data_IF_504307675311
#
_entry.id   IF_504307675311
#
_cell.length_a   1.000
_cell.length_b   1.000
_cell.length_c   1.000
_cell.angle_alpha   90.00
_cell.angle_beta   90.00
_cell.angle_gamma   90.00
#
_symmetry.space_group_name_H-M   'P 1'
#
loop_
_entity.id
_entity.type
_entity.pdbx_description
1 polymer ?
#
# COMPACT_ATOMS: atom_id res chain seq x y z
N UNK A 1 -15.52 -1.71 -42.99
CA UNK A 1 -15.59 -0.87 -41.15
C UNK A 1 -15.73 -2.15 -40.47
N UNK A 2 -17.18 -3.91 -40.75
CA UNK A 2 -16.08 -4.32 -39.70
C UNK A 2 -15.34 -5.02 -39.81
N UNK A 3 -14.69 -5.42 -40.96
CA UNK A 3 -13.31 -6.27 -40.57
C UNK A 3 -12.52 -5.70 -40.18
N UNK A 4 -12.05 -4.08 -40.33
CA UNK A 4 -11.36 -3.20 -39.37
C UNK A 4 -11.89 -3.29 -37.86
N UNK A 5 -12.87 -3.37 -37.53
CA UNK A 5 -13.31 -3.45 -36.35
C UNK A 5 -12.72 -4.59 -35.57
N UNK A 6 -13.20 -5.81 -36.45
CA UNK A 6 -12.74 -7.20 -35.76
C UNK A 6 -11.38 -7.25 -35.67
N UNK A 7 -10.40 -6.81 -36.88
CA UNK A 7 -8.94 -6.91 -36.66
C UNK A 7 -8.48 -6.27 -35.28
N UNK A 8 -8.86 -4.66 -35.49
CA UNK A 8 -8.87 -4.07 -34.27
C UNK A 8 -9.00 -4.91 -32.92
N UNK A 9 -9.83 -5.23 -32.78
CA UNK A 9 -10.36 -5.64 -31.74
C UNK A 9 -9.65 -7.49 -31.51
N UNK A 10 -9.16 -7.83 -32.36
CA UNK A 10 -7.88 -9.04 -32.54
C UNK A 10 -6.57 -8.46 -31.99
N UNK A 11 -6.07 -7.12 -32.31
CA UNK A 11 -5.02 -6.76 -31.99
C UNK A 11 -5.18 -6.40 -30.30
N UNK A 12 -6.40 -5.38 -30.35
CA UNK A 12 -6.33 -5.52 -28.89
C UNK A 12 -6.45 -6.25 -27.95
N UNK A 13 -6.75 -7.48 -28.11
CA UNK A 13 -7.31 -8.12 -27.11
C UNK A 13 -5.45 -8.90 -27.15
N UNK A 14 -4.96 -9.34 -28.17
CA UNK A 14 -4.05 -9.71 -28.01
C UNK A 14 -2.83 -8.89 -27.47
N UNK A 15 -2.51 -7.48 -27.87
CA UNK A 15 -1.48 -6.75 -26.64
C UNK A 15 -1.90 -6.43 -25.56
N UNK A 16 -3.37 -6.28 -25.28
CA UNK A 16 -3.56 -5.29 -24.29
C UNK A 16 -3.17 -5.58 -22.32
N UNK A 17 -2.81 -7.35 -22.56
CA UNK A 17 -2.33 -7.61 -21.53
C UNK A 17 -0.64 -7.52 -21.26
N UNK A 18 -0.21 -7.55 -22.50
CA UNK A 18 1.42 -7.30 -22.66
C UNK A 18 1.37 -5.88 -21.92
N UNK A 19 1.10 -4.38 -22.84
CA UNK A 19 0.74 -3.34 -22.39
C UNK A 19 0.35 -3.08 -20.84
N UNK A 20 -0.37 -3.51 -20.03
CA UNK A 20 -1.20 -3.57 -19.36
C UNK A 20 0.08 -3.97 -18.16
N UNK A 21 1.15 -5.01 -18.08
CA UNK A 21 2.22 -5.10 -17.58
C UNK A 21 3.01 -4.63 -17.48
N UNK A 22 3.64 -3.87 -18.89
CA UNK A 22 4.74 -2.96 -18.73
C UNK A 22 4.16 -1.73 -17.89
N UNK A 23 3.15 -1.01 -18.06
CA UNK A 23 2.47 -0.05 -17.44
C UNK A 23 2.32 -0.55 -16.34
N UNK A 24 2.30 -1.99 -15.54
CA UNK A 24 2.22 -1.71 -13.93
C UNK A 24 3.62 -1.90 -13.74
N UNK A 25 4.85 -2.42 -13.95
CA UNK A 25 6.18 -2.66 -13.91
C UNK A 25 6.22 -1.06 -13.71
N UNK A 26 6.23 -0.07 -14.64
CA UNK A 26 6.12 1.32 -14.98
C UNK A 26 6.12 2.26 -13.47
N UNK A 27 4.85 1.75 -13.38
CA UNK A 27 4.13 2.09 -12.07
C UNK A 27 4.91 1.68 -10.56
N UNK A 28 5.24 0.48 -10.73
CA UNK A 28 6.15 -0.13 -9.42
C UNK A 28 7.39 0.69 -9.91
N UNK A 29 7.93 0.54 -10.54
CA UNK A 29 9.55 1.52 -11.19
C UNK A 29 8.82 2.48 -10.48
N UNK A 30 8.10 3.53 -10.53
CA UNK A 30 7.83 4.81 -10.04
C UNK A 30 7.90 4.99 -8.98
N UNK A 31 7.11 3.95 -7.78
CA UNK A 31 6.96 4.07 -6.64
C UNK A 31 8.63 3.73 -5.79
N UNK A 32 9.18 2.61 -6.42
CA UNK A 32 10.74 2.97 -6.26
C UNK A 32 11.74 3.47 -6.17
N UNK A 33 11.43 4.56 -7.59
CA UNK A 33 12.24 5.32 -7.26
C UNK A 33 12.33 6.60 -6.90
N UNK A 34 10.77 6.74 -6.30
CA UNK A 34 9.96 7.77 -5.36
C UNK A 34 10.74 7.04 -3.75
N UNK A 35 10.92 5.68 -3.58
CA UNK A 35 11.33 5.57 -2.38
C UNK A 35 12.69 5.69 -1.92
N UNK A 36 13.81 5.57 -3.31
CA UNK A 36 15.06 5.55 -3.38
C UNK A 36 15.63 7.49 -3.10
N UNK A 37 14.46 7.76 -3.64
CA UNK A 37 15.11 9.10 -3.88
C UNK A 37 14.59 10.21 -2.64
N UNK A 38 13.48 9.61 -1.86
CA UNK A 38 13.32 10.05 -0.28
C UNK A 38 14.56 10.24 0.56
N UNK A 39 14.23 11.30 1.41
CA UNK A 39 15.46 11.49 2.57
C UNK A 39 14.50 10.67 3.89
N UNK A 40 14.34 9.31 3.78
CA UNK A 40 14.11 8.50 4.82
C UNK A 40 15.32 8.12 5.67
N UNK A 41 15.52 7.62 6.76
CA UNK A 41 16.12 7.33 7.80
C UNK A 41 16.27 5.81 7.30
N UNK A 42 17.39 5.18 7.81
CA UNK A 42 17.86 3.72 7.26
C UNK A 42 16.74 2.93 8.41
N UNK A 43 16.10 3.57 9.68
CA UNK A 43 15.60 2.81 11.01
C UNK A 43 14.12 2.86 9.65
N UNK A 44 13.33 3.77 8.95
CA UNK A 44 12.04 3.42 8.37
C UNK A 44 12.63 2.81 7.29
N UNK A 45 13.20 2.96 6.48
CA UNK A 45 13.56 1.83 5.10
C UNK A 45 13.34 0.39 6.09
N UNK A 46 14.26 0.14 7.36
CA UNK A 46 14.02 -1.27 7.77
C UNK A 46 12.17 -1.79 8.14
N UNK A 47 11.97 -0.68 8.94
CA UNK A 47 10.60 -0.58 9.75
C UNK A 47 9.98 -1.03 8.37
N UNK A 48 9.96 -0.61 7.27
CA UNK A 48 8.98 -0.45 6.21
C UNK A 48 9.18 -2.25 5.12
N UNK A 49 10.44 -2.49 4.86
CA UNK A 49 11.12 -4.33 4.53
C UNK A 49 10.19 -4.52 5.79
N UNK A 50 10.17 -4.59 7.21
CA UNK A 50 9.88 -5.67 8.12
C UNK A 50 8.24 -5.44 8.06
N UNK A 51 7.87 -4.77 8.07
CA UNK A 51 6.25 -4.30 7.43
C UNK A 51 5.90 -5.36 6.51
N UNK A 52 6.62 -4.96 5.16
CA UNK A 52 6.23 -5.89 3.85
C UNK A 52 6.64 -7.19 4.24
N UNK A 53 7.13 -7.70 4.90
CA UNK A 53 7.54 -9.06 5.21
C UNK A 53 6.26 -9.97 6.40
N UNK A 54 6.51 -8.91 7.60
CA UNK A 54 5.28 -9.47 8.38
C UNK A 54 3.62 -9.64 7.74
N UNK A 55 3.74 -8.50 6.88
CA UNK A 55 2.43 -8.64 5.95
C UNK A 55 2.06 -9.83 5.14
N UNK A 56 3.27 -10.01 4.62
CA UNK A 56 3.64 -11.14 3.67
C UNK A 56 3.55 -12.77 3.95
N UNK A 57 4.22 -12.96 4.68
CA UNK A 57 3.85 -13.90 5.63
C UNK A 57 2.55 -13.94 6.83
N UNK A 58 2.07 -12.70 7.14
CA UNK A 58 0.63 -13.03 7.95
C UNK A 58 -0.32 -13.88 6.78
N UNK A 59 -0.02 -13.84 5.46
CA UNK A 59 -1.10 -14.19 4.37
C UNK A 59 -0.82 -15.93 4.65
N UNK A 60 0.40 -16.42 4.80
CA UNK A 60 0.76 -18.03 4.49
C UNK A 60 -0.55 -18.40 5.95
N UNK A 61 -1.11 -18.38 6.99
CA UNK A 61 -1.73 -19.46 7.78
C UNK A 61 -3.11 -19.36 7.04
N UNK A 62 -3.64 -18.51 6.27
CA UNK A 62 -5.15 -17.58 5.22
C UNK A 62 -4.91 -18.95 4.06
N UNK A 63 -4.28 -19.45 3.71
CA UNK A 63 -3.53 -20.03 2.18
C UNK A 63 -5.33 -21.07 2.09
N UNK A 64 -5.56 -21.68 2.75
CA UNK A 64 -7.21 -22.81 2.51
C UNK A 64 -8.08 -21.97 2.56
N UNK A 65 -8.43 -20.25 2.99
CA UNK A 65 -9.22 -19.45 2.67
C UNK A 65 -9.14 -18.96 1.66
N UNK A 66 -10.64 -18.99 1.32
CA UNK A 66 -10.23 -18.24 -0.47
C UNK A 66 -10.70 -16.92 -0.14
N UNK A 67 -9.56 -16.12 -0.03
CA UNK A 67 -9.67 -14.71 -0.59
C UNK A 67 -9.57 -13.70 0.85
N UNK A 68 -9.69 -14.25 2.22
CA UNK A 68 -9.58 -13.64 3.40
C UNK A 68 -8.30 -13.97 4.13
N UNK A 69 -7.66 -12.47 3.91
CA UNK A 69 -6.15 -12.86 4.23
C UNK A 69 -6.18 -11.08 5.28
N UNK A 70 -5.13 -11.10 5.66
CA UNK A 70 -5.14 -9.94 6.75
C UNK A 70 -4.13 -8.66 5.85
N UNK A 71 -3.45 -9.02 4.71
CA UNK A 71 -2.76 -8.34 3.94
C UNK A 71 -3.69 -6.74 3.86
N UNK A 72 -4.53 -6.53 3.23
CA UNK A 72 -5.21 -5.45 2.67
C UNK A 72 -5.40 -4.17 3.97
N UNK A 73 -5.56 -5.20 5.36
CA UNK A 73 -6.32 -4.52 6.49
C UNK A 73 -4.87 -3.98 7.08
N UNK A 74 -3.55 -4.99 7.18
CA UNK A 74 -2.52 -4.27 7.42
C UNK A 74 -1.85 -3.08 6.61
N UNK A 75 -1.78 -3.11 5.55
CA UNK A 75 -1.73 -1.69 4.72
C UNK A 75 -2.44 -0.96 5.06
N UNK A 76 -3.72 -1.01 5.01
CA UNK A 76 -4.46 0.72 5.15
C UNK A 76 -3.76 1.15 6.86
N UNK A 77 -3.45 -0.28 7.83
CA UNK A 77 -2.81 0.74 8.71
C UNK A 77 -1.86 0.69 8.65
N UNK A 78 -0.63 0.49 8.45
CA UNK A 78 0.43 0.96 7.32
C UNK A 78 0.40 2.21 6.84
N UNK A 79 -0.39 2.41 5.84
CA UNK A 79 -0.50 4.21 5.74
C UNK A 79 -1.24 4.89 5.74
N UNK A 80 -2.61 4.50 6.89
CA UNK A 80 -2.90 5.86 8.17
C UNK A 80 -1.76 6.06 8.95
N UNK A 81 -0.69 5.20 9.60
CA UNK A 81 0.05 5.62 10.49
C UNK A 81 1.35 6.49 9.91
N UNK A 82 2.12 5.52 9.16
CA UNK A 82 3.36 5.79 8.72
C UNK A 82 3.51 6.33 6.97
N UNK A 83 1.99 6.75 6.46
CA UNK A 83 1.80 7.82 5.34
C UNK A 83 2.67 6.89 4.18
N UNK A 84 2.40 7.69 2.80
CA UNK A 84 1.89 7.28 2.04
C UNK A 84 3.40 6.03 1.03
N UNK A 85 4.24 6.71 1.24
CA UNK A 85 5.46 6.00 1.19
C UNK A 85 5.58 4.58 1.31
N UNK A 86 5.55 4.67 2.90
CA UNK A 86 5.41 3.51 3.80
C UNK A 86 4.38 2.88 3.40
N UNK A 87 3.12 3.42 3.46
CA UNK A 87 2.26 2.17 2.93
C UNK A 87 1.90 1.80 1.09
N UNK A 88 2.54 2.56 0.25
CA UNK A 88 2.89 2.13 -1.47
C UNK A 88 4.04 0.99 -1.12
N UNK A 89 4.79 1.38 -0.44
CA UNK A 89 5.95 0.32 -0.18
C UNK A 89 5.68 -1.12 0.68
N UNK A 90 5.03 -1.18 1.88
CA UNK A 90 4.30 -2.33 2.20
C UNK A 90 3.57 -3.41 1.55
N UNK A 91 2.56 -2.24 0.48
CA UNK A 91 1.60 -3.35 -0.48
C UNK A 91 2.90 -3.60 -1.40
N UNK A 92 3.33 -3.09 -2.03
CA UNK A 92 4.21 -3.61 -3.08
C UNK A 92 5.03 -4.83 -3.16
N UNK A 93 5.89 -4.96 -1.51
CA UNK A 93 6.64 -5.64 -0.94
C UNK A 93 5.97 -6.69 -0.70
N UNK A 94 4.53 -6.21 0.00
CA UNK A 94 3.32 -7.53 0.29
C UNK A 94 3.36 -8.79 -0.73
N UNK A 95 3.05 -7.83 -1.37
CA UNK A 95 2.55 -8.64 -2.63
C UNK A 95 3.79 -9.39 -3.74
N UNK A 96 4.84 -8.63 -3.66
CA UNK A 96 5.95 -9.52 -4.15
C UNK A 96 6.97 -10.23 -3.20
N UNK A 97 6.59 -10.09 -2.23
CA UNK A 97 7.56 -11.04 -0.74
C UNK A 97 6.36 -12.38 -0.84
N UNK A 98 5.20 -12.16 -0.65
CA UNK A 98 3.96 -13.35 -0.41
C UNK A 98 4.21 -14.60 -1.52
N UNK A 99 4.24 -13.52 -3.24
CA UNK A 99 4.11 -14.73 -4.24
C UNK A 99 5.48 -15.33 -4.59
N UNK A 100 6.35 -15.57 -3.45
CA UNK A 100 7.85 -16.30 -3.58
C UNK A 100 6.95 -17.87 -2.60
N UNK A 101 6.09 -17.43 -1.95
CA UNK A 101 4.92 -18.49 -1.35
C UNK A 101 4.14 -19.20 -1.89
N UNK A 102 3.12 -18.44 -2.99
CA UNK A 102 2.19 -18.36 -3.55
C UNK A 102 2.01 -18.84 -5.17
N UNK A 103 3.67 -18.22 -5.51
CA UNK A 103 3.79 -18.53 -7.18
C UNK A 103 3.28 -17.14 -7.60
N UNK A 104 4.63 -16.90 -8.52
CA UNK A 104 4.51 -15.73 -9.31
C UNK A 104 4.03 -16.03 -10.88
N UNK A 105 3.25 -14.63 -11.21
CA UNK A 105 2.37 -14.78 -12.15
C UNK A 105 2.00 -13.80 -12.79
N UNK A 106 1.21 -13.63 -13.64
CA UNK A 106 0.39 -12.24 -14.88
C UNK A 106 -0.38 -11.51 -13.81
N UNK A 107 -1.06 -11.84 -12.29
CA UNK A 107 -1.35 -11.15 -11.74
C UNK A 107 -0.29 -10.08 -10.18
N UNK A 108 0.64 -10.64 -10.24
CA UNK A 108 1.80 -10.28 -9.33
C UNK A 108 1.94 -8.88 -9.48
N UNK A 109 2.47 -7.95 -10.53
CA UNK A 109 2.27 -6.50 -10.87
C UNK A 109 0.71 -6.06 -10.38
N UNK A 110 -0.57 -6.63 -10.82
CA UNK A 110 -1.47 -6.30 -10.70
C UNK A 110 -1.85 -5.99 -9.25
N UNK A 111 -1.44 -7.00 -8.04
CA UNK A 111 -1.52 -7.58 -6.91
C UNK A 111 -0.55 -5.78 -6.09
N UNK A 112 0.72 -5.99 -6.61
CA UNK A 112 1.37 -5.03 -6.09
C UNK A 112 1.40 -3.68 -6.38
N UNK A 113 0.74 -2.72 -7.63
CA UNK A 113 -0.25 -1.49 -7.77
C UNK A 113 -1.37 -1.76 -6.76
N UNK A 114 -2.46 -2.77 -6.79
CA UNK A 114 -3.48 -2.42 -6.42
C UNK A 114 -3.64 -2.42 -4.38
N UNK A 115 -2.30 -3.35 -3.71
CA UNK A 115 -2.26 -3.01 -2.52
C UNK A 115 -0.89 -1.91 -2.58
N UNK A 116 -0.37 -1.24 -3.10
CA UNK A 116 0.38 -0.02 -3.32
C UNK A 116 -0.94 0.94 -3.10
N UNK A 117 -1.64 1.29 -3.90
CA UNK A 117 -2.81 2.42 -3.72
C UNK A 117 -3.85 2.09 -2.83
N UNK A 118 -3.55 1.09 -2.27
CA UNK A 118 -4.58 0.70 -1.40
C UNK A 118 -3.51 1.69 0.05
N UNK A 119 -2.48 1.58 0.00
CA UNK A 119 -1.31 2.33 1.02
C UNK A 119 -1.62 3.79 0.92
N UNK A 120 -1.43 3.87 -0.46
CA UNK A 120 -1.17 5.58 -0.71
C UNK A 120 -2.77 6.19 -0.61
N UNK A 121 -3.68 5.52 -0.92
CA UNK A 121 -4.95 5.84 -0.12
C UNK A 121 -5.32 6.23 1.06
N UNK A 122 -5.00 4.75 1.67
CA UNK A 122 -5.02 5.46 3.21
C UNK A 122 -4.21 6.08 4.07
N UNK A 123 -3.26 6.46 3.45
CA UNK A 123 -2.22 7.41 3.62
C UNK A 123 -2.92 8.97 3.60
N UNK A 124 -3.28 9.51 2.46
CA UNK A 124 -4.52 10.61 1.73
C UNK A 124 -5.79 10.39 3.06
N UNK A 125 -6.03 9.63 3.75
CA UNK A 125 -7.09 9.70 4.76
C UNK A 125 -6.49 9.91 6.50
N UNK A 126 -5.51 9.22 6.47
CA UNK A 126 -4.55 9.09 7.50
C UNK A 126 -4.25 10.93 7.89
N UNK A 127 -3.37 11.40 6.97
CA UNK A 127 -3.13 12.75 6.67
C UNK A 127 -4.02 14.07 7.39
N UNK A 128 -5.43 13.37 6.90
CA UNK A 128 -6.64 14.14 7.50
C UNK A 128 -6.89 13.96 8.75
N UNK A 129 -6.57 12.92 8.80
CA UNK A 129 -7.43 12.31 10.57
C UNK A 129 -6.40 12.50 11.23
N UNK A 130 -4.61 12.79 11.16
CA UNK A 130 -3.75 12.99 11.88
C UNK A 130 -3.86 11.79 13.25
N UNK A 131 -3.65 12.14 14.55
CA UNK A 131 -3.52 11.44 15.61
C UNK A 131 -4.86 10.81 16.11
N UNK A 132 -6.10 10.82 15.46
CA UNK A 132 -7.68 10.23 15.37
C UNK A 132 -7.56 9.20 14.77
N UNK A 133 -6.89 8.46 14.12
CA UNK A 133 -7.31 7.50 13.34
C UNK A 133 -7.55 6.05 14.58
N UNK A 134 -8.65 5.14 14.13
CA UNK A 134 -9.45 4.81 14.88
C UNK A 134 -9.87 3.19 14.30
N UNK A 135 -10.65 2.48 14.84
CA UNK A 135 -10.44 1.15 14.13
C UNK A 135 -11.73 1.36 13.39
N UNK A 136 -12.65 2.44 13.26
CA UNK A 136 -13.86 2.05 12.29
C UNK A 136 -13.76 2.76 11.13
N UNK A 137 -12.21 3.59 11.25
CA UNK A 137 -11.32 4.08 10.34
C UNK A 137 -11.58 3.17 9.19
N UNK A 138 -10.59 2.30 9.76
CA UNK A 138 -9.97 0.97 9.17
C UNK A 138 -10.73 0.00 8.74
N UNK A 139 -11.92 -0.32 9.81
CA UNK A 139 -13.16 -1.17 9.15
C UNK A 139 -13.94 -0.51 7.59
N UNK A 140 -13.97 0.75 7.71
CA UNK A 140 -14.62 1.71 6.65
C UNK A 140 -13.12 1.71 5.11
N UNK A 141 -12.49 2.13 5.68
CA UNK A 141 -11.41 1.70 4.82
C UNK A 141 -11.07 0.28 3.90
N UNK A 142 -11.18 -0.66 4.83
CA UNK A 142 -11.17 -1.92 4.73
C UNK A 142 -12.21 -2.70 4.18
N UNK A 143 -13.54 -1.90 3.96
CA UNK A 143 -14.96 -2.20 3.09
C UNK A 143 -14.24 -1.58 1.74
N UNK A 144 -14.40 -0.48 1.47
CA UNK A 144 -14.55 0.10 0.18
C UNK A 144 -12.93 -0.10 -0.45
N UNK A 145 -11.87 0.00 -0.09
CA UNK A 145 -10.44 -0.51 -0.73
C UNK A 145 -10.29 -2.15 -0.56
N UNK A 146 -11.08 -2.67 0.10
CA UNK A 146 -11.15 -4.16 -0.36
C UNK A 146 -12.00 -4.55 -1.02
N UNK A 147 -13.14 -4.55 -1.79
CA UNK A 147 -14.20 -4.09 -2.43
C UNK A 147 -13.40 -3.85 -4.21
N UNK A 148 -12.68 -2.44 -4.09
CA UNK A 148 -12.03 -1.83 -4.90
C UNK A 148 -10.63 -2.61 -5.57
N UNK A 149 -10.12 -3.46 -4.37
CA UNK A 149 -8.74 -4.14 -4.76
C UNK A 149 -9.60 -5.44 -5.77
N UNK A 150 -10.75 -6.06 -5.32
CA UNK A 150 -11.12 -7.25 -5.52
C UNK A 150 -11.47 -7.19 -7.05
N UNK A 151 -12.22 -5.91 -6.93
CA UNK A 151 -12.69 -5.74 -8.61
C UNK A 151 -11.78 -5.24 -9.52
N UNK A 152 -10.40 -4.61 -8.72
CA UNK A 152 -9.66 -5.08 -9.89
C UNK A 152 -8.67 -5.92 -10.25
N UNK A 153 -8.51 -6.75 -9.00
CA UNK A 153 -8.17 -8.39 -9.09
C UNK A 153 -8.93 -9.34 -10.49
N UNK A 154 -10.46 -8.98 -10.35
CA UNK A 154 -11.33 -9.75 -11.28
C UNK A 154 -11.20 -8.93 -12.49
N UNK A 155 -11.11 -7.13 -12.65
CA UNK A 155 -10.61 -6.70 -14.21
C UNK A 155 -9.35 -7.67 -14.88
N UNK A 156 -8.35 -7.38 -13.53
CA UNK A 156 -7.29 -8.27 -14.09
C UNK A 156 -6.96 -9.42 -14.81
N UNK A 157 -7.94 -10.69 -14.57
CA UNK A 157 -8.62 -11.80 -15.01
C UNK A 157 -9.11 -11.62 -16.03
N UNK A 158 -9.79 -11.00 -16.09
CA UNK A 158 -10.84 -10.38 -17.22
C UNK A 158 -9.79 -10.18 -18.58
N UNK A 159 -8.85 -9.25 -18.39
CA UNK A 159 -7.92 -8.73 -19.27
C UNK A 159 -6.96 -9.88 -19.55
N UNK A 160 -6.03 -10.65 -18.66
CA UNK A 160 -5.06 -11.59 -18.71
C UNK A 160 -5.50 -12.86 -19.22
N UNK A 161 -6.57 -13.40 -18.52
CA UNK A 161 -6.61 -14.97 -18.81
C UNK A 161 -7.80 -15.14 -20.13
N UNK A 162 -8.74 -14.18 -19.91
CA UNK A 162 -10.08 -14.14 -20.74
C UNK A 162 -9.76 -13.67 -22.08
N UNK A 163 -8.68 -12.85 -22.22
CA UNK A 163 -8.15 -12.29 -23.07
C UNK A 163 -8.60 -10.72 -23.43
N UNK A 164 -9.31 -10.33 -22.36
CA UNK A 164 -10.25 -8.93 -22.56
C UNK A 164 -11.58 -9.47 -24.05
N UNK A 165 -12.14 -10.50 -24.06
CA UNK A 165 -12.89 -10.87 -24.90
C UNK A 165 -14.08 -10.27 -24.24
N UNK A 166 -14.91 -9.25 -25.05
CA UNK A 166 -15.63 -8.19 -24.28
C UNK A 166 -16.86 -9.26 -24.03
N UNK A 167 -17.51 -10.28 -24.29
CA UNK A 167 -18.95 -11.13 -23.93
C UNK A 167 -17.92 -11.84 -21.86
N UNK A 168 -16.83 -12.08 -22.13
CA UNK A 168 -16.85 -12.29 -20.73
C UNK A 168 -16.77 -11.42 -20.10
N UNK A 169 -16.51 -9.83 -19.83
CA UNK A 169 -16.52 -9.17 -19.11
C UNK A 169 -17.62 -8.97 -17.44
N UNK A 170 -18.35 -8.89 -17.65
CA UNK A 170 -19.49 -9.22 -17.44
C UNK A 170 -19.43 -10.60 -16.54
N UNK A 171 -19.58 -11.72 -17.06
CA UNK A 171 -19.80 -13.19 -16.32
C UNK A 171 -17.99 -13.36 -15.56
N UNK A 172 -16.85 -12.38 -15.97
CA UNK A 172 -15.89 -12.45 -15.16
C UNK A 172 -16.18 -11.58 -13.52
N UNK A 173 -16.44 -10.74 -13.86
CA UNK A 173 -17.32 -9.27 -12.91
C UNK A 173 -18.00 -10.29 -11.61
N UNK A 174 -19.39 -10.87 -12.35
CA UNK A 174 -20.41 -11.51 -11.39
C UNK A 174 -19.29 -12.76 -10.93
N UNK A 175 -18.23 -13.50 -11.71
CA UNK A 175 -18.30 -14.72 -10.67
C UNK A 175 -17.34 -14.15 -9.76
N UNK A 176 -16.26 -13.47 -9.45
CA UNK A 176 -16.03 -12.65 -8.47
C UNK A 176 -16.34 -12.16 -7.21
N UNK A 177 -17.55 -11.55 -7.40
CA UNK A 177 -18.46 -11.17 -6.18
C UNK A 177 -18.70 -12.15 -5.02
N UNK A 178 -18.55 -13.28 -4.84
CA UNK A 178 -18.17 -14.30 -3.63
C UNK A 178 -16.87 -14.03 -3.14
N UNK A 179 -15.84 -14.01 -4.62
CA UNK A 179 -14.84 -13.22 -3.49
C UNK A 179 -14.51 -12.28 -3.23
N UNK A 180 -14.80 -11.61 -3.48
CA UNK A 180 -15.02 -9.86 -2.73
C UNK A 180 -15.77 -9.96 -1.49
N UNK A 181 -16.85 -10.37 -1.51
CA UNK A 181 -17.61 -10.87 -0.21
C UNK A 181 -16.49 -10.92 0.87
N UNK A 182 -16.37 -12.29 0.57
CA UNK A 182 -14.67 -12.82 1.76
C UNK A 182 -14.02 -12.04 2.01
N UNK A 183 -13.30 -11.36 0.73
CA UNK A 183 -12.22 -10.28 1.33
C UNK A 183 -12.78 -8.94 2.32
N UNK A 184 -13.92 -8.68 1.65
CA UNK A 184 -14.68 -7.54 2.67
C UNK A 184 -14.70 -7.90 4.49
N UNK A 185 -15.20 -9.32 3.99
CA UNK A 185 -15.63 -9.87 5.30
C UNK A 185 -14.26 -10.17 6.07
N UNK A 186 -13.29 -10.59 5.73
CA UNK A 186 -11.87 -10.91 6.36
C UNK A 186 -11.59 -9.51 6.68
N UNK A 187 -11.58 -8.62 6.41
CA UNK A 187 -10.79 -7.36 6.49
C UNK A 187 -11.45 -6.41 7.78
N UNK A 188 -13.25 -6.54 7.60
CA UNK A 188 -13.99 -6.20 8.83
C UNK A 188 -13.57 -7.12 9.71
N UNK A 189 -13.40 -8.47 9.96
CA UNK A 189 -13.72 -9.26 10.93
C UNK A 189 -11.45 -8.89 11.41
N UNK A 190 -10.75 -8.73 10.96
CA UNK A 190 -9.22 -8.69 11.26
C UNK A 190 -9.51 -7.09 11.41
N UNK A 191 -9.65 -5.80 11.29
CA UNK A 191 -10.25 -4.85 11.76
C UNK A 191 -10.24 -4.66 13.43
N UNK A 192 -11.89 -5.52 12.75
CA UNK A 192 -12.59 -5.19 14.27
C UNK A 192 -11.88 -6.48 15.59
N UNK A 193 -10.86 -7.36 15.21
CA UNK A 193 -10.52 -8.18 16.55
C UNK A 193 -9.07 -7.62 16.56
N UNK A 194 -8.40 -7.06 15.73
CA UNK A 194 -7.14 -6.99 16.13
C UNK A 194 -6.56 -5.33 15.37
N UNK A 195 -7.83 -4.82 14.89
CA UNK A 195 -7.78 -3.31 15.01
C UNK A 195 -7.13 -2.09 16.39
N UNK A 196 -7.32 -2.46 17.02
CA UNK A 196 -7.25 -1.80 17.88
C UNK A 196 -5.51 -1.92 18.47
N UNK A 197 -5.36 -3.61 18.90
CA UNK A 197 -3.57 -3.85 18.89
C UNK A 197 -2.74 -3.48 18.03
N UNK A 198 -3.05 -3.46 16.96
CA UNK A 198 -2.56 -2.92 15.50
C UNK A 198 -2.03 -1.48 15.71
N UNK A 199 -3.15 -0.68 15.57
CA UNK A 199 -3.32 0.36 15.78
C UNK A 199 -1.71 1.24 16.57
N UNK A 200 -2.43 0.57 17.84
CA UNK A 200 -1.70 0.59 19.24
C UNK A 200 -0.23 0.65 18.93
N UNK A 201 -0.03 -0.31 18.47
CA UNK A 201 1.52 -0.76 17.68
C UNK A 201 1.87 0.36 17.06
N UNK A 202 1.48 0.69 15.99
CA UNK A 202 2.03 1.27 15.03
C UNK A 202 2.14 2.35 16.03
N UNK A 203 1.08 2.69 16.37
CA UNK A 203 1.51 4.84 16.64
C UNK A 203 2.15 4.95 17.86
N UNK A 204 2.59 3.32 18.75
CA UNK A 204 4.03 3.53 19.35
C UNK A 204 5.14 3.58 18.47
N UNK A 205 5.31 2.54 17.27
CA UNK A 205 7.07 2.39 16.93
C UNK A 205 6.83 4.29 16.08
N UNK A 206 5.67 4.50 15.62
CA UNK A 206 5.83 5.85 14.75
C UNK A 206 6.50 6.86 16.11
N UNK A 207 6.18 7.04 17.20
CA UNK A 207 6.44 7.84 18.28
C UNK A 207 8.16 7.69 18.32
N UNK A 208 8.22 6.44 18.04
CA UNK A 208 10.08 6.11 18.95
C UNK A 208 10.97 6.40 17.59
N UNK A 209 10.24 6.21 15.99
CA UNK A 209 11.03 6.27 14.98
C UNK A 209 11.48 7.69 14.48
N UNK A 210 10.51 8.42 14.64
CA UNK A 210 10.18 9.53 14.39
C UNK A 210 11.05 10.27 15.08
N UNK A 211 12.00 10.63 15.30
CA UNK A 211 13.09 11.94 15.88
C UNK A 211 13.31 13.00 15.58
N UNK A 212 12.30 13.72 15.65
CA UNK A 212 12.41 15.29 14.94
C UNK A 212 14.25 15.95 15.57
N UNK A 213 15.22 16.20 15.07
CA UNK A 213 16.70 16.92 15.40
C UNK A 213 15.84 18.12 15.41
N UNK A 214 15.88 18.28 17.09
CA UNK A 214 15.71 20.16 16.68
C UNK A 214 16.91 20.94 16.24
N UNK A 215 16.59 21.33 15.66
CA UNK A 215 17.93 22.54 15.07
C UNK A 215 18.28 23.39 16.64
N UNK A 216 19.53 22.74 17.01
CA UNK A 216 20.39 23.52 18.35
C UNK A 216 20.54 25.11 18.33
N UNK A 217 19.20 25.92 17.67
CA UNK A 217 19.20 26.88 17.77
C UNK A 217 19.14 27.82 19.72
N UNK A 218 20.12 27.71 20.19
CA UNK A 218 20.80 28.29 21.59
C UNK A 218 22.29 28.42 21.99
N UNK A 219 23.01 27.34 21.10
CA UNK A 219 24.14 27.39 22.17
C UNK A 219 25.60 28.76 21.58
N UNK A 220 24.99 29.46 20.74
CA UNK A 220 26.02 30.00 19.60
C UNK A 220 25.75 31.79 20.13
N UNK A 221 24.53 31.76 20.52
CA UNK A 221 24.01 33.45 20.47
C UNK A 221 24.08 34.36 22.04
N UNK A 222 24.76 33.04 23.30
CA UNK A 222 25.70 33.27 24.82
C UNK A 222 26.81 33.87 24.38
N UNK A 223 27.79 33.01 23.83
CA UNK A 223 29.02 33.12 23.92
C UNK A 223 29.40 34.56 23.01
N UNK A 224 28.63 35.27 22.23
CA UNK A 224 28.96 36.27 21.55
C UNK A 224 28.64 37.70 22.61
N UNK A 225 27.38 37.78 23.62
CA UNK A 225 27.48 38.40 24.37
C UNK A 225 28.04 38.72 25.76
N UNK A 226 28.87 37.51 25.84
CA UNK A 226 29.78 37.62 27.07
C UNK A 226 30.92 38.26 26.71
N UNK A 227 31.12 38.76 25.50
CA UNK A 227 32.67 38.67 25.13
C UNK A 227 32.69 40.55 25.39
N UNK A 228 32.17 41.87 25.25
CA UNK A 228 31.65 42.48 25.01
C UNK A 228 31.29 43.39 26.54
N UNK A 229 31.26 42.50 27.54
CA UNK A 229 31.01 43.92 28.64
C UNK A 229 31.84 43.52 29.59
N UNK A 230 33.22 43.59 29.44
CA UNK A 230 34.59 43.83 30.03
C UNK A 230 35.06 45.08 30.03
N UNK A 231 35.06 45.83 31.21
CA UNK A 231 36.28 46.88 31.75
C UNK A 231 36.59 48.37 31.02
N UNK A 232 36.02 49.11 32.04
CA UNK A 232 36.66 49.86 32.97
C UNK A 232 37.77 51.00 31.91
N UNK A 233 37.36 52.97 31.79
CA UNK A 233 36.74 53.51 32.41
C UNK A 233 38.17 53.68 34.07
N UNK A 234 39.36 53.96 33.78
CA UNK A 234 39.71 55.64 34.22
C UNK A 234 41.29 55.89 33.83
#
# INVERSE_FOLDING_TARGET
>A
MLYLAMFQQHLLSSYAAFLSFILLLFVVGIILARFEESEISSKEVALIGILGAIIAASRIPFVALPNIQPCTFLIICTGLIFGSLAGAMAGVTTAAVSNFFFGHGPWTPWMMVAWGMVGIISALVGKRLKDEVTVTHVIFLGVILGLAYNLLMDFSSWLTFYRAVPDLFLPTMVAGIPYGILHVVGNVIFAAVLGRPVLTLFKRFRRRTHVSYRPEDGHRAGLAGAMTTGNRTK
#
